data_IF_350755127813
#
_entry.id   IF_350755127813
#
_cell.length_a   1.000
_cell.length_b   1.000
_cell.length_c   1.000
_cell.angle_alpha   90.00
_cell.angle_beta   90.00
_cell.angle_gamma   90.00
#
_symmetry.space_group_name_H-M   'P 1'
#
loop_
_entity.id
_entity.type
_entity.pdbx_description
1 polymer ?
#
# COMPACT_ATOMS: atom_id res chain seq x y z
N UNK A 1 -10.08 11.04 -19.81
CA UNK A 1 -11.21 10.96 -20.58
C UNK A 1 -12.15 12.00 -20.28
N UNK A 2 -12.44 12.83 -18.92
CA UNK A 2 -13.31 14.17 -19.10
C UNK A 2 -12.83 15.54 -19.91
N UNK A 3 -11.42 15.51 -20.70
CA UNK A 3 -10.97 16.28 -21.20
C UNK A 3 -11.16 16.08 -22.68
N UNK A 4 -10.59 14.97 -22.70
CA UNK A 4 -10.77 14.42 -23.84
C UNK A 4 -11.33 13.14 -24.73
N UNK A 5 -12.77 13.02 -23.92
CA UNK A 5 -13.88 11.69 -24.34
C UNK A 5 -12.74 10.54 -24.05
N UNK A 6 -13.86 9.10 -24.29
CA UNK A 6 -13.57 8.41 -23.88
C UNK A 6 -14.24 6.84 -24.97
N UNK A 7 -14.14 7.63 -26.39
CA UNK A 7 -14.71 7.18 -27.38
C UNK A 7 -13.76 5.77 -27.63
N UNK A 8 -12.19 6.01 -27.79
CA UNK A 8 -11.55 4.71 -28.01
C UNK A 8 -10.95 4.23 -26.73
N UNK A 9 -11.64 4.40 -25.73
CA UNK A 9 -11.12 3.84 -24.16
C UNK A 9 -12.14 3.06 -23.65
N UNK A 10 -12.32 1.84 -23.70
CA UNK A 10 -13.25 1.17 -22.92
C UNK A 10 -12.69 0.59 -21.36
N UNK A 11 -11.24 0.42 -21.04
CA UNK A 11 -10.49 0.30 -19.91
C UNK A 11 -9.01 1.15 -19.39
N UNK A 12 -9.68 1.19 -18.01
CA UNK A 12 -8.67 1.73 -17.04
C UNK A 12 -8.13 0.80 -16.28
N UNK A 13 -6.80 0.56 -16.39
CA UNK A 13 -6.41 -0.72 -15.32
C UNK A 13 -5.13 0.14 -14.80
N UNK A 14 -5.08 -0.34 -13.08
CA UNK A 14 -3.93 0.31 -12.78
C UNK A 14 -3.74 -0.82 -11.64
N UNK A 15 -2.50 -0.86 -11.32
CA UNK A 15 -1.02 -1.99 -10.56
C UNK A 15 -0.82 -1.26 -9.54
N UNK A 16 -1.14 -1.13 -8.27
CA UNK A 16 -0.77 -0.49 -6.80
C UNK A 16 -0.67 1.00 -7.08
N UNK A 17 -1.24 1.54 -8.15
CA UNK A 17 -1.47 3.49 -8.24
C UNK A 17 -2.15 3.37 -7.10
N UNK A 18 -1.72 5.15 -6.24
CA UNK A 18 -2.35 5.79 -5.47
C UNK A 18 -3.40 6.40 -5.82
N UNK A 19 -5.00 6.58 -5.98
CA UNK A 19 -5.87 7.36 -6.40
C UNK A 19 -6.29 8.28 -5.22
N UNK A 20 -6.09 8.29 -4.09
CA UNK A 20 -6.97 8.97 -2.85
C UNK A 20 -5.76 10.11 -2.38
N UNK A 21 -6.07 11.33 -2.22
CA UNK A 21 -4.89 11.92 -1.76
C UNK A 21 -5.13 11.98 0.01
N UNK A 22 -3.80 11.91 0.66
CA UNK A 22 -3.98 11.81 1.81
C UNK A 22 -4.62 12.83 2.60
N UNK A 23 -5.07 12.87 4.22
CA UNK A 23 -5.90 13.86 4.48
C UNK A 23 -4.85 14.94 4.70
N UNK A 24 -6.06 16.26 5.07
CA UNK A 24 -5.01 17.65 4.75
C UNK A 24 -4.50 17.97 6.44
N UNK A 25 -3.96 18.57 6.63
CA UNK A 25 -3.59 18.97 7.84
C UNK A 25 -2.82 18.06 8.62
N UNK A 26 -2.65 16.48 8.32
CA UNK A 26 -2.58 15.60 9.14
C UNK A 26 -0.49 15.89 9.89
N UNK A 27 -0.71 15.77 11.51
CA UNK A 27 0.73 15.85 11.50
C UNK A 27 2.37 15.21 11.13
N UNK A 28 3.37 15.50 10.05
CA UNK A 28 4.10 14.72 9.93
C UNK A 28 3.96 13.86 8.46
N UNK A 29 2.93 14.28 7.68
CA UNK A 29 2.25 13.98 6.77
C UNK A 29 2.21 15.08 5.63
N UNK A 30 3.24 14.95 4.64
CA UNK A 30 3.27 15.55 3.74
C UNK A 30 3.17 14.77 2.02
N UNK A 31 2.46 15.79 1.72
CA UNK A 31 1.77 15.35 0.37
C UNK A 31 2.74 15.58 -0.56
N UNK A 32 3.14 14.37 -1.48
CA UNK A 32 4.11 13.97 -2.04
C UNK A 32 3.56 14.28 -3.44
N UNK A 33 2.38 14.56 -3.76
CA UNK A 33 1.78 14.97 -5.13
C UNK A 33 1.65 16.33 -5.31
N UNK A 34 1.78 17.66 -4.27
CA UNK A 34 1.74 18.28 -4.06
C UNK A 34 0.28 18.85 -4.55
N UNK A 35 -0.74 18.38 -4.33
CA UNK A 35 -2.01 18.96 -4.65
C UNK A 35 -2.57 17.57 -5.45
N UNK A 36 -1.84 17.46 -6.36
CA UNK A 36 -2.27 16.43 -7.62
C UNK A 36 -3.65 15.85 -7.25
N UNK A 37 -3.78 15.15 -6.74
CA UNK A 37 -5.08 13.86 -6.17
C UNK A 37 -5.95 14.35 -5.84
N UNK A 38 -5.76 15.73 -4.93
CA UNK A 38 -6.86 16.55 -4.15
C UNK A 38 -7.80 16.92 -5.65
N UNK A 39 -6.87 18.08 -6.35
CA UNK A 39 -7.22 18.43 -8.07
C UNK A 39 -8.23 17.43 -8.29
N UNK A 40 -7.54 16.03 -8.97
CA UNK A 40 -8.38 14.76 -9.46
C UNK A 40 -9.52 14.24 -8.49
N UNK A 41 -9.39 14.57 -7.82
CA UNK A 41 -10.60 13.79 -6.23
C UNK A 41 -11.69 15.17 -6.30
N UNK A 42 -11.64 16.00 -6.34
CA UNK A 42 -12.32 17.31 -6.81
C UNK A 42 -12.74 17.58 -8.00
N UNK A 43 -12.14 17.57 -8.96
CA UNK A 43 -12.46 17.73 -10.83
C UNK A 43 -12.45 16.94 -11.65
N UNK A 44 -12.28 15.69 -11.29
CA UNK A 44 -12.57 14.74 -12.19
C UNK A 44 -13.66 13.62 -11.95
N UNK A 45 -14.57 12.84 -13.20
CA UNK A 45 -15.54 12.13 -12.66
C UNK A 45 -14.87 10.79 -12.15
N UNK A 46 -16.00 10.60 -10.92
CA UNK A 46 -15.73 8.96 -10.76
C UNK A 46 -15.45 7.67 -11.02
N UNK A 47 -14.66 6.87 -10.45
CA UNK A 47 -14.46 5.33 -11.59
C UNK A 47 -15.75 4.71 -11.86
N UNK A 48 -15.92 3.66 -12.85
CA UNK A 48 -17.20 3.23 -12.89
C UNK A 48 -16.60 2.13 -13.95
N UNK A 49 -17.37 0.95 -13.49
CA UNK A 49 -17.43 -0.40 -14.29
C UNK A 49 -18.78 -0.94 -14.74
N UNK A 50 -18.88 -0.05 -16.41
CA UNK A 50 -20.03 -0.58 -16.96
C UNK A 50 -19.53 -1.48 -18.58
N UNK A 51 -20.30 -1.97 -19.44
CA UNK A 51 -19.91 -2.45 -20.64
C UNK A 51 -19.17 -1.77 -21.14
N UNK A 52 -19.31 -0.29 -21.23
CA UNK A 52 -18.82 0.84 -22.05
C UNK A 52 -17.48 1.20 -21.79
N UNK A 53 -17.22 1.47 -20.31
CA UNK A 53 -16.13 1.90 -19.89
C UNK A 53 -15.41 1.08 -18.34
N UNK A 54 -14.70 0.17 -18.21
CA UNK A 54 -14.09 -0.52 -16.93
C UNK A 54 -12.68 0.13 -16.48
N UNK A 55 -12.88 0.64 -15.05
CA UNK A 55 -11.88 0.82 -13.70
C UNK A 55 -11.44 -1.03 -13.36
N UNK A 56 -10.36 -0.74 -13.62
CA UNK A 56 -9.78 -2.35 -13.10
C UNK A 56 -8.83 -1.54 -12.13
N UNK A 57 -8.83 -1.87 -10.58
CA UNK A 57 -8.10 -1.31 -9.30
C UNK A 57 -7.68 -2.49 -8.86
N UNK A 58 -6.08 -2.93 -9.05
CA UNK A 58 -5.35 -3.57 -8.56
C UNK A 58 -4.28 -3.76 -7.38
N UNK A 59 -4.46 -4.11 -6.59
CA UNK A 59 -3.57 -3.46 -5.19
C UNK A 59 -2.76 -4.49 -4.40
N UNK A 60 -1.48 -5.03 -4.45
CA UNK A 60 -0.85 -5.83 -3.45
C UNK A 60 -0.77 -5.51 -2.19
N UNK A 61 -1.09 -6.65 -1.33
CA UNK A 61 -0.95 -6.74 -0.17
C UNK A 61 0.71 -8.27 0.67
N UNK A 62 1.14 -6.67 0.20
CA UNK A 62 2.74 -7.83 0.35
C UNK A 62 2.90 -7.52 2.12
N UNK A 63 2.80 -6.40 2.91
CA UNK A 63 3.38 -6.15 4.64
C UNK A 63 2.23 -5.44 4.61
N UNK A 64 1.86 -5.47 5.75
CA UNK A 64 1.26 -4.49 6.68
C UNK A 64 2.35 -3.75 7.50
N UNK A 65 2.10 -2.51 7.09
CA UNK A 65 2.89 -1.30 7.92
C UNK A 65 2.59 -1.22 9.11
N UNK A 66 3.50 -0.55 10.06
CA UNK A 66 3.56 -0.03 11.46
C UNK A 66 3.74 1.19 12.32
N UNK A 67 3.34 1.68 13.41
CA UNK A 67 3.84 3.20 13.82
C UNK A 67 4.93 2.59 14.38
N UNK A 68 5.44 3.76 14.03
CA UNK A 68 7.13 4.26 14.78
C UNK A 68 7.35 4.18 16.09
N UNK A 69 6.10 4.58 16.59
CA UNK A 69 6.16 4.93 17.81
C UNK A 69 4.71 4.42 18.24
N UNK A 70 5.12 3.19 19.32
CA UNK A 70 3.56 2.59 19.75
C UNK A 70 3.49 3.44 20.66
N UNK A 71 2.33 4.18 20.80
CA UNK A 71 2.01 5.27 21.81
C UNK A 71 1.28 4.15 22.93
N UNK A 72 1.87 4.09 23.68
CA UNK A 72 2.24 3.19 25.14
C UNK A 72 1.03 3.65 26.19
N UNK A 73 -0.32 4.89 25.98
CA UNK A 73 -1.05 5.44 26.74
C UNK A 73 -2.15 4.58 26.75
N UNK A 74 -2.16 3.04 27.34
CA UNK A 74 -2.84 2.39 27.51
C UNK A 74 -2.16 1.37 28.31
N UNK A 75 -2.12 1.60 29.62
CA UNK A 75 -1.50 0.31 30.94
C UNK A 75 0.09 0.49 31.17
N UNK A 76 -0.12 1.58 31.96
CA UNK A 76 0.92 1.63 33.21
C UNK A 76 0.95 0.53 34.02
N UNK A 77 1.84 -0.83 33.18
CA UNK A 77 2.12 -1.54 34.64
C UNK A 77 4.24 -1.51 34.67
N UNK A 78 4.63 -1.13 35.90
CA UNK A 78 5.80 -1.09 35.90
C UNK A 78 6.56 -2.65 36.30
N UNK A 79 7.55 -2.85 36.14
CA UNK A 79 8.26 -4.00 35.76
C UNK A 79 9.73 -4.30 35.25
N UNK A 80 10.95 -4.32 35.62
CA UNK A 80 11.92 -5.43 35.54
C UNK A 80 13.06 -4.05 34.00
N UNK A 81 13.74 -3.97 34.91
CA UNK A 81 15.24 -3.55 34.49
C UNK A 81 16.16 -5.02 33.84
N UNK A 82 16.54 -4.52 33.19
CA UNK A 82 17.71 -5.63 32.48
C UNK A 82 18.97 -4.16 31.41
N UNK A 83 20.02 -3.81 31.87
CA UNK A 83 21.55 -4.58 31.75
C UNK A 83 22.13 -4.00 30.55
N UNK A 84 23.01 -3.42 30.62
CA UNK A 84 23.66 -3.26 29.42
C UNK A 84 25.18 -4.51 29.50
N UNK A 85 25.05 -5.20 27.93
CA UNK A 85 26.11 -5.58 28.06
C UNK A 85 26.13 -6.26 26.28
N UNK A 86 27.38 -6.07 26.12
CA UNK A 86 27.87 -5.58 24.69
C UNK A 86 28.09 -6.58 23.76
N UNK A 87 27.47 -6.92 22.30
CA UNK A 87 28.68 -7.54 21.45
C UNK A 87 28.14 -8.80 20.68
N UNK A 88 28.08 -8.54 19.21
CA UNK A 88 28.01 -9.68 18.31
C UNK A 88 26.61 -9.59 17.68
N UNK A 89 26.48 -10.45 16.38
CA UNK A 89 25.45 -9.99 15.57
C UNK A 89 24.93 -11.49 15.14
N UNK A 90 23.63 -11.08 15.76
CA UNK A 90 22.73 -12.20 15.52
C UNK A 90 21.59 -12.13 14.27
N UNK A 91 21.62 -13.26 13.40
CA UNK A 91 20.98 -14.19 12.59
C UNK A 91 19.15 -13.49 12.79
N UNK A 92 19.01 -12.93 11.67
CA UNK A 92 17.26 -12.83 11.35
C UNK A 92 16.09 -13.64 11.34
N UNK A 93 16.84 -14.82 12.29
CA UNK A 93 15.47 -16.44 12.18
C UNK A 93 15.83 -16.65 13.75
N UNK A 94 14.23 -16.54 14.67
CA UNK A 94 13.82 -16.81 15.78
C UNK A 94 13.61 -15.76 16.76
N UNK A 95 13.04 -14.69 16.88
CA UNK A 95 12.51 -14.57 18.11
C UNK A 95 10.88 -13.99 18.17
N UNK A 96 10.19 -15.49 18.10
CA UNK A 96 8.71 -15.09 18.04
C UNK A 96 8.57 -15.03 19.51
N UNK A 97 8.17 -14.05 20.03
CA UNK A 97 7.47 -13.93 21.53
C UNK A 97 7.27 -12.18 21.74
N UNK A 98 6.85 -11.46 21.34
CA UNK A 98 6.07 -10.65 22.03
C UNK A 98 4.96 -10.02 20.87
N UNK A 99 3.68 -10.13 20.77
CA UNK A 99 2.93 -9.31 20.40
C UNK A 99 2.52 -7.76 21.13
N UNK A 100 3.25 -7.13 19.47
CA UNK A 100 2.21 -5.91 19.93
C UNK A 100 3.34 -4.79 18.71
N UNK A 101 4.56 -5.42 18.44
CA UNK A 101 5.80 -4.13 18.29
C UNK A 101 5.90 -4.86 16.39
N UNK A 102 5.90 -4.03 15.53
CA UNK A 102 5.90 -4.16 14.32
C UNK A 102 7.40 -4.40 13.96
N UNK A 103 7.53 -5.13 12.76
CA UNK A 103 9.77 -4.85 12.28
C UNK A 103 9.78 -3.89 12.04
N UNK A 104 11.22 -3.27 12.11
CA UNK A 104 12.05 -2.17 11.42
C UNK A 104 11.40 -2.25 10.19
N UNK A 105 10.97 -3.04 9.27
CA UNK A 105 11.03 -2.90 8.11
C UNK A 105 8.93 -2.53 8.05
N UNK A 106 8.49 -3.40 8.63
CA UNK A 106 7.39 -2.70 8.82
C UNK A 106 7.02 -1.28 9.17
N UNK A 107 7.81 -1.08 10.13
CA UNK A 107 7.68 0.77 10.70
C UNK A 107 8.24 1.44 9.16
N UNK A 108 9.28 1.20 8.58
CA UNK A 108 9.54 1.99 7.67
C UNK A 108 8.57 2.03 6.62
N UNK A 109 7.99 1.09 6.13
CA UNK A 109 7.02 1.01 5.29
C UNK A 109 6.06 1.74 5.84
N UNK A 110 5.14 1.34 7.00
CA UNK A 110 4.07 2.11 7.37
C UNK A 110 4.26 3.73 7.46
N UNK A 111 5.64 4.01 7.53
CA UNK A 111 5.94 5.57 7.52
C UNK A 111 5.62 5.57 5.98
N UNK A 112 6.23 5.08 4.87
CA UNK A 112 5.94 5.40 3.62
C UNK A 112 4.36 5.86 3.26
N UNK A 113 3.44 4.74 3.89
CA UNK A 113 2.18 3.97 3.53
C UNK A 113 0.86 5.61 4.48
N UNK A 114 2.03 6.41 5.84
CA UNK A 114 1.08 7.19 6.68
C UNK A 114 1.16 8.76 5.60
N UNK A 115 2.60 9.00 4.61
CA UNK A 115 2.84 9.92 3.69
C UNK A 115 1.54 9.85 2.45
N UNK A 116 0.76 8.78 1.99
CA UNK A 116 0.14 8.29 0.67
C UNK A 116 -1.25 8.57 1.51
N UNK A 117 -1.74 8.02 2.88
CA UNK A 117 -3.23 7.52 3.11
C UNK A 117 -3.16 8.52 4.04
N UNK A 118 -2.36 8.51 5.32
CA UNK A 118 -2.62 9.34 6.65
C UNK A 118 -2.37 8.04 7.68
N UNK A 119 -2.23 6.66 7.03
CA UNK A 119 -2.21 5.90 8.15
C UNK A 119 -0.66 4.83 8.07
N UNK A 120 -0.17 4.38 9.11
CA UNK A 120 0.82 3.75 9.39
C UNK A 120 0.59 2.30 9.60
N UNK A 121 -0.66 1.56 9.91
CA UNK A 121 -0.82 0.68 10.30
C UNK A 121 -1.98 -0.35 9.07
N UNK A 122 -1.56 0.00 8.14
CA UNK A 122 -2.20 -0.90 6.96
C UNK A 122 -1.88 -1.56 5.46
N UNK A 123 -2.47 -2.44 5.02
CA UNK A 123 -2.14 -3.33 4.25
C UNK A 123 -1.48 -2.24 3.14
N UNK A 124 -0.48 -2.88 2.35
CA UNK A 124 -0.12 -2.21 0.88
C UNK A 124 0.51 -3.23 0.39
N UNK A 125 1.31 -3.21 -0.90
CA UNK A 125 2.25 -3.42 -1.39
C UNK A 125 4.02 -3.21 -1.42
N UNK A 126 3.80 -2.73 -0.65
CA UNK A 126 5.57 -2.06 0.24
C UNK A 126 6.16 -0.40 -0.40
N UNK A 127 4.87 -0.03 -0.84
CA UNK A 127 4.61 1.25 -2.03
C UNK A 127 3.81 2.09 -1.13
N UNK A 128 2.66 1.54 -1.89
CA UNK A 128 0.82 1.69 -1.94
C UNK A 128 0.29 1.04 -1.10
N UNK A 129 -0.39 1.71 0.44
CA UNK A 129 -1.22 0.99 0.62
C UNK A 129 -2.21 0.87 0.08
N UNK A 130 -3.18 -0.43 0.38
CA UNK A 130 -3.89 -0.96 -0.63
C UNK A 130 -5.56 -0.07 -0.53
N UNK A 131 -6.00 0.71 0.48
CA UNK A 131 -6.74 1.46 0.97
C UNK A 131 -6.73 2.80 0.09
N UNK A 132 -5.62 3.12 -0.85
CA UNK A 132 -5.06 3.83 -1.60
C UNK A 132 -5.04 3.73 -3.15
N UNK A 133 -4.62 2.13 -3.40
CA UNK A 133 -4.68 1.63 -4.51
C UNK A 133 -6.43 1.01 -5.09
N UNK A 134 -7.07 1.07 -3.99
CA UNK A 134 -9.00 1.00 -4.66
C UNK A 134 -9.25 2.26 -4.83
N UNK A 135 -10.27 2.18 -6.16
CA UNK A 135 -11.12 3.37 -6.02
C UNK A 135 -12.59 2.96 -6.31
N UNK A 136 -13.84 3.89 -5.45
CA UNK A 136 -15.11 3.64 -5.98
C UNK A 136 -15.74 3.93 -7.08
N UNK A 137 -16.38 2.88 -7.23
CA UNK A 137 -16.87 2.05 -8.57
C UNK A 137 -16.35 1.37 -9.79
N UNK A 138 -15.04 0.92 -8.87
CA UNK A 138 -14.18 0.19 -9.46
C UNK A 138 -14.21 -1.08 -9.78
N UNK A 139 -13.74 -1.99 -10.68
CA UNK A 139 -13.59 -3.60 -9.91
C UNK A 139 -12.29 -3.43 -9.17
N UNK A 140 -12.37 -3.70 -7.41
CA UNK A 140 -11.29 -3.64 -6.94
C UNK A 140 -11.31 -4.57 -6.61
N UNK A 141 -9.32 -5.22 -7.15
CA UNK A 141 -9.10 -6.34 -6.47
C UNK A 141 -7.57 -6.52 -5.65
N UNK A 142 -7.33 -7.40 -5.13
CA UNK A 142 -6.31 -7.69 -4.43
C UNK A 142 -5.44 -8.69 -3.97
N UNK A 143 -4.06 -8.96 -4.31
CA UNK A 143 -3.21 -10.10 -4.39
C UNK A 143 -2.59 -10.31 -2.93
N UNK A 144 -2.55 -11.19 -2.49
CA UNK A 144 -1.86 -11.54 -1.03
C UNK A 144 -0.64 -11.65 -1.41
N UNK A 145 0.30 -10.99 -0.61
CA UNK A 145 1.61 -11.08 -0.81
C UNK A 145 2.65 -10.85 -2.68
N UNK A 146 1.78 -9.52 -3.02
CA UNK A 146 2.46 -9.34 -4.16
C UNK A 146 2.46 -7.72 -3.96
N UNK A 147 4.02 -7.46 -4.04
CA UNK A 147 5.00 -6.20 -3.85
C UNK A 147 4.85 -5.60 -5.19
N UNK A 148 5.30 -4.15 -4.89
CA UNK A 148 4.98 -2.68 -5.57
C UNK A 148 5.65 -2.88 -6.97
N UNK A 149 7.10 -3.84 -7.02
CA UNK A 149 7.72 -3.37 -8.63
C UNK A 149 8.64 -4.40 -8.64
N UNK A 150 9.87 -4.61 -9.58
CA UNK A 150 10.48 -5.65 -9.64
C UNK A 150 11.62 -5.08 -9.15
N UNK A 151 12.20 -4.10 -8.38
CA UNK A 151 13.41 -3.98 -7.48
C UNK A 151 13.30 -4.53 -5.81
N UNK A 152 14.04 -5.37 -6.06
CA UNK A 152 13.62 -6.36 -4.62
C UNK A 152 13.04 -7.51 -5.12
N UNK A 153 12.07 -8.04 -6.44
CA UNK A 153 11.29 -9.14 -6.55
C UNK A 153 12.37 -10.08 -6.85
N UNK A 154 12.16 -11.29 -6.57
CA UNK A 154 12.82 -12.28 -6.63
C UNK A 154 11.39 -13.53 -8.23
N UNK A 155 10.24 -13.16 -7.94
CA UNK A 155 9.33 -13.61 -8.70
C UNK A 155 8.83 -15.17 -8.09
N UNK A 156 9.08 -15.32 -6.97
CA UNK A 156 8.74 -16.41 -6.46
C UNK A 156 8.81 -16.34 -4.85
N UNK A 157 9.40 -15.83 -3.42
CA UNK A 157 9.10 -15.55 -2.44
C UNK A 157 8.32 -13.89 -1.93
N UNK A 158 8.79 -13.06 -3.05
CA UNK A 158 8.62 -11.63 -3.31
C UNK A 158 8.07 -11.32 -4.70
N UNK A 159 6.85 -12.22 -5.40
CA UNK A 159 6.37 -11.89 -6.37
C UNK A 159 5.91 -10.50 -6.71
N UNK A 160 5.91 -9.62 -7.90
CA UNK A 160 5.59 -8.27 -7.97
C UNK A 160 4.43 -8.47 -9.21
N UNK A 161 3.28 -7.32 -9.56
CA UNK A 161 2.49 -7.49 -10.40
C UNK A 161 3.08 -7.72 -12.04
N UNK A 162 4.50 -7.77 -12.27
CA UNK A 162 5.05 -7.68 -13.53
C UNK A 162 5.77 -9.56 -13.46
N UNK A 163 5.48 -9.84 -12.21
CA UNK A 163 6.04 -11.87 -12.14
C UNK A 163 5.10 -12.26 -13.14
N UNK A 164 5.85 -13.33 -13.56
CA UNK A 164 4.94 -14.26 -14.80
C UNK A 164 3.55 -15.00 -14.19
N UNK A 165 4.14 -15.32 -12.40
CA UNK A 165 3.11 -15.80 -11.43
C UNK A 165 1.42 -14.90 -11.29
N UNK A 166 1.98 -13.93 -11.22
CA UNK A 166 0.64 -12.49 -10.87
C UNK A 166 0.39 -12.15 -12.26
N UNK A 167 1.04 -11.73 -13.64
CA UNK A 167 0.86 -11.91 -14.49
C UNK A 167 -0.89 -12.36 -14.87
N UNK A 168 -0.52 -13.67 -15.10
CA UNK A 168 -1.64 -14.55 -15.21
C UNK A 168 -3.00 -14.32 -15.10
N UNK A 169 -2.79 -13.62 -13.36
CA UNK A 169 -4.35 -13.64 -12.65
C UNK A 169 -4.70 -12.15 -13.51
N UNK A 170 -4.06 -11.38 -13.80
CA UNK A 170 -4.80 -9.63 -14.28
C UNK A 170 -4.50 -9.57 -15.88
N UNK A 171 -4.06 -10.27 -16.30
CA UNK A 171 -3.46 -10.09 -17.55
C UNK A 171 -5.60 -9.77 -18.78
N UNK A 172 -6.18 -11.33 -18.32
CA UNK A 172 -7.15 -11.56 -18.99
C UNK A 172 -8.49 -10.70 -18.83
N UNK A 173 -7.75 -9.59 -17.71
CA UNK A 173 -8.72 -8.01 -17.77
C UNK A 173 -8.81 -6.82 -19.38
N UNK A 174 -7.06 -7.26 -19.41
CA UNK A 174 -6.76 -6.12 -21.12
C UNK A 174 -7.82 -7.36 -22.38
N UNK A 175 -7.76 -8.02 -22.42
CA UNK A 175 -8.80 -8.74 -23.42
C UNK A 175 -10.19 -9.41 -23.36
N UNK A 176 -10.71 -8.99 -22.05
CA UNK A 176 -12.02 -8.89 -22.36
C UNK A 176 -12.72 -7.59 -22.37
#
# INVERSE_FOLDING_TARGET
MEEYGNSDISLLLTLGTPHLPPPRGLPGVIDQTRGLLYYVEENCAKAVYTPELKYVCIAGRYIRGARLVDNADADIDSDVTVGIDSGEGISELAIASNKKSGTFRARFVGQGYKQVCGRADVWGDGVVPEVSAHLEGALNVSFDGVYHSPVGSDDETRPWYGSPVIVKDWIHHLLE
#
